data_IF_774155662453
#
_entry.id   IF_774155662453
#
_cell.length_a   1.000
_cell.length_b   1.000
_cell.length_c   1.000
_cell.angle_alpha   90.00
_cell.angle_beta   90.00
_cell.angle_gamma   90.00
#
_symmetry.space_group_name_H-M   'P 1'
#
loop_
_entity.id
_entity.type
_entity.pdbx_description
1 polymer ?
#
# COMPACT_ATOMS: atom_id res chain seq x y z
N UNK A 1 45.35 -24.13 -15.27
CA UNK A 1 43.33 -24.37 -15.17
C UNK A 1 42.89 -24.27 -13.79
N UNK A 2 41.67 -23.70 -13.88
CA UNK A 2 41.20 -23.24 -12.28
C UNK A 2 41.53 -22.43 -10.96
N UNK A 3 40.47 -21.86 -11.19
CA UNK A 3 39.41 -20.44 -11.30
C UNK A 3 39.23 -19.71 -10.47
N UNK A 4 39.41 -18.52 -10.50
CA UNK A 4 39.00 -17.59 -9.49
C UNK A 4 38.00 -17.92 -8.90
N UNK A 5 38.33 -17.55 -7.45
CA UNK A 5 37.47 -17.52 -6.22
C UNK A 5 37.50 -15.80 -6.01
N UNK A 6 36.56 -15.29 -6.66
CA UNK A 6 36.47 -13.66 -6.55
C UNK A 6 35.01 -14.20 -5.74
N UNK A 7 35.35 -13.87 -4.21
CA UNK A 7 34.74 -13.73 -3.08
C UNK A 7 33.74 -12.38 -3.03
N UNK A 8 33.07 -11.96 -4.12
CA UNK A 8 32.14 -11.50 -4.31
C UNK A 8 31.26 -10.45 -2.88
N UNK A 9 32.10 -10.32 -1.81
CA UNK A 9 31.15 -9.43 -0.75
C UNK A 9 30.14 -8.45 -1.38
N UNK A 10 29.37 -9.58 -1.54
CA UNK A 10 27.65 -8.69 -1.72
C UNK A 10 27.48 -7.69 -0.02
N UNK A 11 27.44 -6.71 -0.56
CA UNK A 11 27.24 -5.19 0.12
C UNK A 11 25.61 -5.44 0.05
N UNK A 12 25.04 -6.15 0.74
CA UNK A 12 23.67 -5.67 1.25
C UNK A 12 24.28 -4.77 1.64
N UNK A 13 23.73 -3.28 1.40
CA UNK A 13 23.20 -2.07 1.26
C UNK A 13 21.55 -2.97 1.76
N UNK A 14 21.17 -3.86 2.23
CA UNK A 14 20.54 -3.78 3.15
C UNK A 14 20.39 -2.25 4.09
N UNK A 15 19.79 -1.28 3.36
CA UNK A 15 19.56 0.18 4.25
C UNK A 15 18.51 -0.26 5.54
N UNK A 16 19.57 -0.21 6.18
CA UNK A 16 18.58 -0.84 7.57
C UNK A 16 16.98 0.01 7.69
N UNK A 17 16.26 0.09 6.43
CA UNK A 17 14.79 -0.27 7.43
C UNK A 17 14.75 -0.97 8.51
N UNK A 18 14.92 -0.65 9.43
CA UNK A 18 14.60 -1.19 10.37
C UNK A 18 13.21 -1.88 10.62
N UNK A 19 13.27 -3.32 11.18
CA UNK A 19 12.27 -3.82 12.05
C UNK A 19 10.75 -2.87 11.34
N UNK A 20 10.22 -2.50 10.71
CA UNK A 20 9.31 -1.88 10.58
C UNK A 20 7.54 -2.28 10.52
N UNK A 21 7.40 -2.35 11.87
CA UNK A 21 6.13 -2.45 11.82
C UNK A 21 4.85 -2.36 11.33
N UNK A 22 4.98 -2.59 9.88
CA UNK A 22 3.86 -2.23 8.69
C UNK A 22 2.80 -2.75 9.48
N UNK A 23 1.70 -1.95 9.56
CA UNK A 23 0.25 -2.34 9.42
C UNK A 23 -0.65 -2.87 8.75
N UNK A 24 -0.20 -2.70 7.24
CA UNK A 24 -0.46 -3.15 6.11
C UNK A 24 0.27 -4.09 5.74
N UNK A 25 0.77 -5.33 5.35
CA UNK A 25 1.10 -6.68 4.96
C UNK A 25 1.37 -6.55 3.46
N UNK A 26 -0.26 -6.10 3.13
CA UNK A 26 0.04 -5.54 1.05
C UNK A 26 1.12 -4.12 0.69
N UNK A 27 0.82 -3.23 2.17
CA UNK A 27 2.02 -2.26 1.83
C UNK A 27 3.22 -2.49 1.32
N UNK A 28 3.54 -3.84 2.72
CA UNK A 28 5.05 -4.10 2.68
C UNK A 28 5.63 -4.60 1.74
N UNK A 29 4.72 -5.41 0.49
CA UNK A 29 4.89 -6.36 -0.42
C UNK A 29 5.05 -4.69 -1.93
N UNK A 30 4.34 -4.04 -1.44
CA UNK A 30 4.68 -3.18 -2.30
C UNK A 30 5.74 -2.30 -2.51
N UNK A 31 5.93 -1.65 -1.13
CA UNK A 31 7.28 -1.10 -1.13
C UNK A 31 8.56 -2.18 -1.14
N UNK A 32 8.33 -3.10 -0.92
CA UNK A 32 9.24 -4.01 -1.11
C UNK A 32 9.98 -4.24 -2.47
N UNK A 33 8.91 -4.03 -3.61
CA UNK A 33 8.77 -4.24 -5.18
C UNK A 33 9.35 -2.58 -5.08
N UNK A 34 9.10 -1.64 -4.92
CA UNK A 34 9.30 -0.10 -5.58
C UNK A 34 10.98 -0.73 -4.97
N UNK A 35 11.25 -0.62 -3.75
CA UNK A 35 13.06 -0.87 -3.61
C UNK A 35 13.84 -1.81 -3.94
N UNK A 36 13.03 -2.45 -4.97
CA UNK A 36 13.70 -3.33 -6.13
C UNK A 36 14.56 -2.51 -7.00
N UNK A 37 13.00 -2.18 -7.44
CA UNK A 37 13.17 -1.34 -8.54
C UNK A 37 13.47 -0.25 -8.14
N UNK A 38 14.15 0.59 -7.26
CA UNK A 38 14.71 2.14 -7.49
C UNK A 38 16.29 1.52 -7.53
N UNK A 39 16.29 0.31 -6.42
CA UNK A 39 17.89 -0.41 -6.99
C UNK A 39 18.66 -0.39 -8.15
N UNK A 40 17.71 -1.13 -8.87
CA UNK A 40 17.48 -1.63 -10.21
C UNK A 40 18.17 -0.10 -11.13
N UNK A 41 16.95 0.99 -11.30
CA UNK A 41 16.85 1.57 -12.09
C UNK A 41 18.25 3.23 -11.37
N UNK A 42 18.72 2.97 -10.02
CA UNK A 42 19.76 3.58 -9.21
C UNK A 42 21.27 2.98 -10.08
N UNK A 43 21.38 1.67 -10.33
CA UNK A 43 22.48 1.12 -10.99
C UNK A 43 22.83 1.92 -12.72
N UNK A 44 21.65 2.39 -13.12
CA UNK A 44 21.82 2.96 -14.63
C UNK A 44 22.26 4.24 -14.35
N UNK A 45 22.16 5.02 -13.20
CA UNK A 45 22.35 6.44 -13.17
C UNK A 45 24.24 6.07 -12.85
N UNK A 46 25.13 5.42 -12.40
CA UNK A 46 26.32 4.89 -12.27
C UNK A 46 27.17 5.65 -13.38
N UNK A 47 28.15 6.53 -12.83
CA UNK A 47 29.19 7.45 -14.17
C UNK A 47 28.34 8.51 -14.72
N UNK A 48 27.00 8.58 -14.54
CA UNK A 48 26.25 9.60 -15.36
C UNK A 48 26.79 10.95 -14.50
N UNK A 49 27.45 11.97 -15.61
CA UNK A 49 27.17 13.69 -14.82
C UNK A 49 26.91 14.03 -14.13
N UNK A 50 25.32 13.63 -14.18
CA UNK A 50 23.78 13.71 -13.05
C UNK A 50 23.52 12.97 -12.38
N UNK A 51 24.25 12.21 -11.54
CA UNK A 51 23.81 11.02 -11.01
C UNK A 51 22.73 11.26 -10.13
N UNK A 52 22.59 12.47 -9.03
CA UNK A 52 21.77 12.67 -8.29
C UNK A 52 20.42 13.02 -8.35
N UNK A 53 20.27 13.73 -9.91
CA UNK A 53 19.14 14.23 -10.50
C UNK A 53 18.46 12.67 -10.87
N UNK A 54 19.34 11.78 -11.45
CA UNK A 54 19.20 10.79 -11.78
C UNK A 54 18.48 9.23 -11.23
N UNK A 55 18.73 9.55 -10.09
CA UNK A 55 18.64 8.82 -9.12
C UNK A 55 17.31 9.22 -8.85
N UNK A 56 16.67 10.76 -7.98
CA UNK A 56 15.66 11.22 -8.28
C UNK A 56 14.47 10.65 -8.77
N UNK A 57 14.81 10.88 -10.37
CA UNK A 57 14.12 10.23 -11.49
C UNK A 57 13.80 8.42 -10.93
N UNK A 58 14.60 7.95 -10.78
CA UNK A 58 14.72 6.62 -10.49
C UNK A 58 13.57 6.20 -9.39
N UNK A 59 13.95 6.98 -8.94
CA UNK A 59 12.33 6.81 -7.60
C UNK A 59 11.45 7.60 -7.60
N UNK A 60 11.15 8.53 -8.56
CA UNK A 60 9.57 8.82 -8.98
C UNK A 60 9.17 7.82 -10.06
N UNK A 61 10.03 7.25 -10.80
CA UNK A 61 9.50 6.37 -12.08
C UNK A 61 9.03 4.55 -11.12
N UNK A 62 9.76 4.77 -10.02
CA UNK A 62 9.54 2.88 -9.53
C UNK A 62 8.25 2.94 -8.86
N UNK A 63 8.28 4.89 -8.22
CA UNK A 63 7.07 5.05 -7.59
C UNK A 63 5.64 4.77 -8.76
N UNK A 64 5.99 5.54 -9.79
CA UNK A 64 4.50 6.10 -10.56
C UNK A 64 4.50 4.17 -11.52
N UNK A 65 5.59 3.26 -11.29
CA UNK A 65 5.20 1.72 -11.72
C UNK A 65 4.55 1.26 -11.02
N UNK A 66 4.06 1.65 -9.52
CA UNK A 66 3.24 0.50 -9.21
C UNK A 66 1.96 1.92 -8.09
N UNK A 67 1.83 3.02 -9.05
CA UNK A 67 0.96 3.47 -7.89
C UNK A 67 -0.32 3.07 -7.90
N UNK A 68 -1.08 2.22 -9.08
CA UNK A 68 -2.35 1.30 -9.37
C UNK A 68 -2.19 0.05 -8.04
N UNK A 69 -0.86 -0.01 -7.52
CA UNK A 69 -0.69 -1.22 -6.69
C UNK A 69 -1.23 -0.71 -5.53
N UNK A 70 -0.72 0.44 -4.79
CA UNK A 70 -1.23 0.88 -3.50
C UNK A 70 -2.91 0.79 -3.32
N UNK A 71 -3.39 0.52 -1.97
CA UNK A 71 -4.18 -0.29 -1.56
C UNK A 71 -5.32 1.47 -1.33
N UNK A 72 -6.40 0.87 -1.94
CA UNK A 72 -7.63 2.29 -1.99
C UNK A 72 -7.94 2.77 -3.40
N UNK A 73 -6.63 2.64 -4.22
CA UNK A 73 -6.76 2.59 -5.72
C UNK A 73 -7.44 2.18 -6.47
N UNK A 74 -7.43 2.24 -8.08
CA UNK A 74 -8.76 2.19 -8.12
C UNK A 74 -8.63 0.22 -9.01
N UNK A 75 -7.43 0.03 -9.45
CA UNK A 75 -7.02 -1.59 -9.45
C UNK A 75 -6.97 -2.47 -8.47
N UNK A 76 -6.39 -1.41 -7.49
CA UNK A 76 -6.64 -2.69 -6.25
C UNK A 76 -8.33 -2.93 -5.64
N UNK A 77 -8.28 -1.82 -5.95
CA UNK A 77 -10.49 -1.99 -5.18
C UNK A 77 -10.91 -2.87 -6.23
N UNK A 78 -11.14 -2.61 -7.49
CA UNK A 78 -11.26 -3.75 -8.77
C UNK A 78 -10.89 -4.93 -8.35
N UNK A 79 -9.60 -4.92 -7.88
CA UNK A 79 -8.99 -6.83 -7.80
C UNK A 79 -9.92 -7.41 -6.48
N UNK A 80 -9.98 -6.72 -5.43
CA UNK A 80 -9.39 -7.08 -3.86
C UNK A 80 -11.29 -6.70 -3.97
N UNK A 81 -12.19 -6.33 -4.33
CA UNK A 81 -13.70 -6.16 -3.92
C UNK A 81 -14.64 -6.54 -4.81
N UNK A 82 -14.06 -6.68 -6.06
CA UNK A 82 -15.25 -6.43 -7.31
C UNK A 82 -16.23 -7.60 -7.03
N UNK A 83 -15.16 -8.79 -6.87
CA UNK A 83 -15.83 -10.45 -6.51
C UNK A 83 -16.63 -10.75 -5.59
N UNK A 84 -17.02 -9.72 -4.57
CA UNK A 84 -17.75 -9.90 -3.49
C UNK A 84 -19.21 -10.14 -3.14
N UNK A 85 -19.69 -11.37 -2.62
CA UNK A 85 -20.84 -11.62 -2.14
C UNK A 85 -21.44 -10.27 -1.36
N UNK A 86 -22.76 -10.12 -1.23
CA UNK A 86 -22.88 -9.10 -0.09
C UNK A 86 -22.78 -8.85 1.41
N UNK A 87 -22.37 -10.76 2.07
CA UNK A 87 -21.87 -11.11 2.74
C UNK A 87 -20.29 -11.26 3.08
N UNK A 88 -19.55 -11.39 2.42
CA UNK A 88 -18.24 -10.77 2.22
C UNK A 88 -18.09 -9.77 2.40
N UNK A 89 -18.56 -8.50 1.94
CA UNK A 89 -18.64 -7.64 1.64
C UNK A 89 -18.64 -6.77 3.97
N UNK A 90 -20.03 -7.38 4.17
CA UNK A 90 -20.34 -7.42 5.12
C UNK A 90 -18.64 -7.52 5.93
N UNK A 91 -18.73 -8.78 5.90
CA UNK A 91 -17.33 -9.62 6.31
C UNK A 91 -16.04 -8.19 6.33
N UNK A 92 -16.05 -7.51 5.62
CA UNK A 92 -14.48 -6.96 4.88
C UNK A 92 -15.21 -5.44 5.29
N UNK A 93 -16.34 -4.93 5.29
CA UNK A 93 -16.23 -3.78 6.27
C UNK A 93 -16.50 -3.71 7.65
N UNK A 94 -16.50 -5.09 8.60
CA UNK A 94 -15.91 -5.25 9.97
C UNK A 94 -14.12 -4.89 9.78
N UNK A 95 -13.54 -5.61 9.10
CA UNK A 95 -12.22 -5.59 9.09
C UNK A 95 -12.25 -4.36 9.02
N UNK A 96 -12.02 -3.61 7.81
CA UNK A 96 -11.68 -2.07 7.36
C UNK A 96 -12.23 -1.47 8.96
N UNK A 97 -12.99 -1.34 9.25
CA UNK A 97 -13.63 -0.83 10.46
C UNK A 97 -12.84 -0.72 11.77
N UNK A 98 -12.03 -2.30 11.69
CA UNK A 98 -11.30 -2.76 12.90
C UNK A 98 -9.62 -2.11 12.30
N UNK A 99 -9.58 -1.88 11.21
CA UNK A 99 -8.52 -1.15 10.48
C UNK A 99 -7.95 -0.29 10.93
N UNK A 100 -9.31 1.05 10.35
CA UNK A 100 -9.11 2.22 10.98
C UNK A 100 -9.19 2.53 12.11
N UNK A 101 -9.17 1.72 13.03
CA UNK A 101 -9.48 2.25 14.56
C UNK A 101 -7.55 1.88 14.95
N UNK A 102 -7.23 1.21 14.87
CA UNK A 102 -5.56 0.89 14.54
C UNK A 102 -5.01 2.03 13.94
N UNK A 103 -5.03 2.20 12.63
CA UNK A 103 -4.33 3.39 11.97
C UNK A 103 -4.30 4.35 12.47
N UNK A 104 -5.98 4.74 13.04
CA UNK A 104 -5.74 6.13 13.61
C UNK A 104 -5.16 6.34 14.77
N UNK A 105 -4.69 5.59 15.39
CA UNK A 105 -3.88 5.89 17.19
C UNK A 105 -2.10 4.90 16.73
N UNK A 106 -1.83 4.42 15.52
CA UNK A 106 -0.58 4.21 15.66
C UNK A 106 0.39 4.84 15.46
N UNK A 107 0.62 5.32 16.10
CA UNK A 107 2.51 6.41 16.23
C UNK A 107 3.41 5.67 15.81
N UNK A 108 3.30 4.12 15.37
CA UNK A 108 4.07 3.54 14.52
C UNK A 108 3.88 3.48 13.34
N UNK A 109 3.25 4.60 12.68
CA UNK A 109 2.75 4.71 11.29
C UNK A 109 2.22 6.36 10.96
N UNK A 110 3.97 7.13 11.17
CA UNK A 110 4.70 8.44 10.95
C UNK A 110 3.72 8.74 9.49
N UNK A 111 3.16 10.00 9.21
CA UNK A 111 2.81 10.50 8.26
C UNK A 111 3.60 11.33 6.89
N UNK A 112 5.14 10.70 7.29
CA UNK A 112 6.13 10.60 6.69
C UNK A 112 6.47 9.40 5.33
N UNK A 113 6.35 8.17 5.81
CA UNK A 113 6.16 7.26 4.95
C UNK A 113 5.15 7.55 3.90
N UNK A 114 6.08 6.78 3.02
CA UNK A 114 5.27 7.17 1.17
C UNK A 114 4.75 5.57 1.59
N UNK A 115 3.58 5.95 0.81
CA UNK A 115 2.93 4.73 0.64
C UNK A 115 1.81 4.06 1.66
N UNK A 116 2.29 5.05 2.98
CA UNK A 116 1.26 4.81 4.59
C UNK A 116 -0.08 4.64 4.06
N UNK A 117 -0.74 3.47 5.21
CA UNK A 117 -1.54 3.47 4.90
C UNK A 117 -2.34 4.64 5.90
N UNK A 118 -2.94 5.18 5.72
CA UNK A 118 -3.93 6.40 6.59
C UNK A 118 -5.27 6.10 6.70
N UNK A 119 -6.11 6.88 7.19
CA UNK A 119 -7.33 6.25 7.14
C UNK A 119 -8.48 7.14 6.05
N UNK A 120 -7.77 8.11 5.64
CA UNK A 120 -8.68 8.20 3.88
C UNK A 120 -9.08 7.13 3.36
N UNK A 121 -7.52 6.68 2.96
CA UNK A 121 -7.59 5.33 1.71
C UNK A 121 -8.21 4.38 2.72
N UNK A 122 -8.45 4.36 3.88
CA UNK A 122 -9.51 3.08 4.44
C UNK A 122 -10.68 3.43 4.45
N UNK A 123 -11.35 4.92 4.62
CA UNK A 123 -12.49 5.37 3.79
C UNK A 123 -12.77 5.40 2.66
N UNK A 124 -12.12 5.52 1.52
CA UNK A 124 -11.70 5.45 0.14
C UNK A 124 -12.04 3.27 -0.35
N UNK A 125 -12.01 2.93 0.21
CA UNK A 125 -12.05 1.40 0.30
C UNK A 125 -13.46 1.26 1.05
N UNK A 126 -13.85 1.50 2.36
CA UNK A 126 -14.88 1.53 2.24
C UNK A 126 -15.98 2.00 1.52
N UNK A 127 -16.21 3.25 0.74
CA UNK A 127 -16.91 3.77 0.47
C UNK A 127 -17.42 3.31 -1.11
N UNK A 128 -16.00 2.95 -1.56
CA UNK A 128 -15.90 1.74 -2.62
C UNK A 128 -17.24 0.65 -2.38
N UNK A 129 -16.21 -0.25 -1.47
CA UNK A 129 -17.54 -1.56 -1.17
C UNK A 129 -18.95 -0.95 -1.03
N UNK A 130 -19.11 0.12 0.18
CA UNK A 130 -20.68 0.48 0.18
C UNK A 130 -21.65 0.73 -1.25
N UNK A 131 -20.98 1.65 -1.96
CA UNK A 131 -21.48 2.09 -3.03
C UNK A 131 -21.52 0.99 -4.48
N UNK A 132 -20.69 -0.24 -4.22
CA UNK A 132 -20.91 -1.50 -4.97
C UNK A 132 -22.11 -2.32 -4.70
N UNK A 133 -21.97 -2.31 -3.34
CA UNK A 133 -23.66 -3.45 -2.87
C UNK A 133 -24.56 -3.01 -2.12
N UNK A 134 -24.36 -1.45 -1.90
CA UNK A 134 -25.64 -0.93 -1.29
C UNK A 134 -25.64 0.70 -1.93
N UNK A 135 -25.94 0.51 -3.20
CA UNK A 135 -25.87 1.85 -3.94
C UNK A 135 -26.57 2.99 -3.80
N UNK A 136 -28.06 2.82 -3.23
CA UNK A 136 -29.07 4.23 -2.49
C UNK A 136 -28.58 4.26 -1.16
N UNK A 137 -27.42 3.92 -0.32
CA UNK A 137 -26.95 4.12 0.71
C UNK A 137 -26.37 5.73 0.75
N UNK A 138 -25.47 6.06 2.04
CA UNK A 138 -25.35 7.61 2.34
C UNK A 138 -23.81 7.41 1.27
N UNK A 139 -23.80 8.69 0.30
CA UNK A 139 -22.40 8.66 -0.44
C UNK A 139 -21.85 9.80 -0.05
N UNK A 140 -20.76 10.53 0.08
CA UNK A 140 -19.78 9.82 0.10
C UNK A 140 -20.14 8.72 1.96
N UNK A 141 -19.20 7.41 1.96
CA UNK A 141 -20.00 6.44 2.95
C UNK A 141 -18.29 6.32 3.74
N UNK A 142 -17.73 6.93 5.20
CA UNK A 142 -16.99 6.46 5.64
C UNK A 142 -17.14 5.67 6.55
N UNK A 143 -16.24 5.62 7.88
CA UNK A 143 -16.34 4.75 8.84
C UNK A 143 -17.76 4.46 9.68
N UNK A 144 -18.10 5.71 9.86
CA UNK A 144 -19.36 6.50 10.91
C UNK A 144 -20.48 5.39 10.13
N UNK A 145 -20.59 5.76 8.84
CA UNK A 145 -21.39 5.57 7.96
C UNK A 145 -21.76 4.02 7.31
N UNK A 146 -20.57 3.53 7.60
CA UNK A 146 -20.58 1.63 7.43
C UNK A 146 -21.04 1.36 8.80
N UNK A 147 -20.55 1.39 9.84
CA UNK A 147 -20.71 1.37 11.18
C UNK A 147 -22.56 1.55 11.20
N UNK A 148 -22.95 2.41 11.10
CA UNK A 148 -24.70 2.54 10.86
C UNK A 148 -25.43 1.50 10.18
N UNK A 149 -25.19 1.14 8.61
CA UNK A 149 -24.68 0.45 7.40
C UNK A 149 -25.26 -0.96 7.94
N UNK A 150 -24.29 -0.94 9.38
CA UNK A 150 -23.86 -2.79 9.46
C UNK A 150 -25.44 -2.72 10.61
N UNK A 151 -25.32 -1.75 11.38
CA UNK A 151 -26.51 -2.19 12.86
C UNK A 151 -27.73 -2.16 11.91
N UNK A 152 -28.08 -1.33 10.92
CA UNK A 152 -29.48 -1.19 10.02
C UNK A 152 -30.08 -2.27 9.44
N UNK A 153 -28.50 -3.23 8.91
CA UNK A 153 -28.88 -4.52 8.65
C UNK A 153 -28.76 -5.49 9.38
N UNK A 154 -28.74 -6.01 10.72
CA UNK A 154 -28.70 -6.42 11.67
C UNK A 154 -27.37 -7.04 11.68
N UNK A 155 -26.08 -6.39 11.28
CA UNK A 155 -24.67 -7.46 10.81
C UNK A 155 -23.64 -6.67 11.95
#
# INVERSE_FOLDING_TARGET
>A
MKKYLILFFMMFSASAMAKIGYVDEHQKEVDLKIDALISKYEKECEGKRNSNMCKSQAWDKAHFEYEDEFRGEDKYNHKHYDGLTKDQAVAKLHELIKLHNIVSKDERNPESWPGKLDTLTINGEINYIVRKHWPAWINPCDKICAELLLRQIGK
#
